data_IF_400412032383
#
_entry.id   IF_400412032383
#
_cell.length_a   1.000
_cell.length_b   1.000
_cell.length_c   1.000
_cell.angle_alpha   90.00
_cell.angle_beta   90.00
_cell.angle_gamma   90.00
#
_symmetry.space_group_name_H-M   'P 1'
#
loop_
_entity.id
_entity.type
_entity.pdbx_description
1 polymer ?
#
# COMPACT_ATOMS: atom_id res chain seq x y z
N UNK A 1 -14.88 1.08 -14.64
CA UNK A 1 -13.31 0.25 -13.51
C UNK A 1 -11.75 -0.49 -15.21
N UNK A 2 -11.23 -0.17 -15.52
CA UNK A 2 -10.62 -0.90 -16.49
C UNK A 2 -9.37 -1.67 -15.16
N UNK A 3 -10.00 -3.09 -15.50
CA UNK A 3 -8.93 -3.95 -14.65
C UNK A 3 -7.30 -3.78 -15.17
N UNK A 4 -6.52 -4.47 -14.48
CA UNK A 4 -5.22 -4.61 -14.31
C UNK A 4 -4.64 -4.88 -15.76
N UNK A 5 -4.16 -3.43 -16.34
CA UNK A 5 -3.96 -3.58 -17.63
C UNK A 5 -2.99 -4.82 -18.14
N UNK A 6 -2.85 -5.54 -19.43
CA UNK A 6 -1.80 -6.48 -19.54
C UNK A 6 -0.33 -5.84 -19.62
N UNK A 7 0.39 -4.92 -19.09
CA UNK A 7 1.17 -4.00 -19.01
C UNK A 7 1.42 -4.58 -17.62
N UNK A 8 0.43 -4.11 -16.47
CA UNK A 8 0.87 -4.56 -15.10
C UNK A 8 1.49 -5.88 -14.91
N UNK A 9 0.85 -6.55 -15.41
CA UNK A 9 1.35 -8.04 -15.18
C UNK A 9 2.34 -8.24 -16.02
N UNK A 10 2.95 -7.77 -17.26
CA UNK A 10 3.80 -7.63 -17.74
C UNK A 10 5.37 -7.22 -17.17
N UNK A 11 5.28 -6.31 -16.70
CA UNK A 11 5.82 -5.34 -15.80
C UNK A 11 6.15 -6.09 -14.51
N UNK A 12 5.48 -6.93 -13.84
CA UNK A 12 5.41 -7.89 -12.44
C UNK A 12 6.55 -8.94 -12.43
N UNK A 13 5.62 -9.80 -13.65
CA UNK A 13 6.12 -10.94 -13.96
C UNK A 13 7.49 -10.84 -14.63
N UNK A 14 7.74 -9.59 -15.53
CA UNK A 14 9.20 -9.71 -15.65
C UNK A 14 10.25 -9.02 -14.92
N UNK A 15 9.41 -8.31 -13.20
CA UNK A 15 10.30 -7.83 -12.42
C UNK A 15 10.77 -9.09 -11.56
N UNK A 16 9.77 -10.27 -11.46
CA UNK A 16 10.28 -11.56 -11.04
C UNK A 16 11.17 -12.36 -11.68
N UNK A 17 11.34 -12.71 -12.56
CA UNK A 17 12.27 -13.32 -13.78
C UNK A 17 13.27 -12.22 -13.75
N UNK A 18 13.63 -11.31 -13.52
CA UNK A 18 15.13 -10.60 -13.44
C UNK A 18 15.43 -10.80 -12.09
N UNK A 19 15.00 -10.74 -11.07
CA UNK A 19 15.12 -11.15 -9.39
C UNK A 19 15.71 -12.41 -9.72
N UNK A 20 14.74 -13.55 -10.28
CA UNK A 20 15.53 -15.29 -10.37
C UNK A 20 16.69 -15.71 -11.17
N UNK A 21 16.60 -14.39 -12.60
CA UNK A 21 17.59 -14.88 -13.54
C UNK A 21 19.22 -14.07 -12.37
N UNK A 22 18.94 -13.21 -12.03
CA UNK A 22 19.96 -12.43 -11.47
C UNK A 22 20.51 -12.92 -10.05
N UNK A 23 19.70 -13.55 -9.43
CA UNK A 23 20.11 -14.38 -8.46
C UNK A 23 21.13 -15.44 -8.91
N UNK A 24 20.46 -16.58 -10.00
CA UNK A 24 21.05 -17.36 -10.59
C UNK A 24 22.30 -17.05 -10.97
N UNK A 25 22.24 -16.14 -11.60
CA UNK A 25 23.99 -15.20 -12.28
C UNK A 25 24.75 -15.31 -11.45
N UNK A 26 24.47 -14.43 -10.32
CA UNK A 26 25.19 -14.13 -8.45
C UNK A 26 25.29 -15.34 -8.49
N UNK A 27 24.60 -16.40 -7.89
CA UNK A 27 25.04 -17.65 -7.47
C UNK A 27 26.10 -18.45 -7.97
N UNK A 28 25.60 -18.60 -9.78
CA UNK A 28 26.78 -19.42 -10.46
C UNK A 28 27.77 -18.91 -10.57
N UNK A 29 28.27 -17.13 -10.46
CA UNK A 29 29.35 -16.42 -10.28
C UNK A 29 30.01 -16.58 -8.82
N UNK A 30 29.43 -16.67 -7.83
CA UNK A 30 30.18 -17.13 -6.30
C UNK A 30 30.38 -18.39 -6.12
N UNK A 31 29.85 -19.83 -7.05
CA UNK A 31 30.53 -21.26 -6.95
C UNK A 31 31.05 -21.40 -8.11
N UNK A 32 31.59 -20.32 -9.41
CA UNK A 32 32.34 -20.91 -10.63
C UNK A 32 34.16 -20.50 -10.02
N UNK A 33 33.97 -19.00 -8.97
CA UNK A 33 35.20 -17.87 -8.61
C UNK A 33 35.97 -18.99 -8.02
N UNK A 34 35.69 -20.22 -8.06
CA UNK A 34 36.59 -21.12 -6.92
C UNK A 34 37.45 -22.33 -7.83
N UNK A 35 38.37 -23.26 -7.51
CA UNK A 35 38.68 -24.47 -7.51
C UNK A 35 37.70 -25.41 -8.32
N UNK A 36 36.49 -25.29 -7.63
CA UNK A 36 35.05 -26.25 -7.83
C UNK A 36 34.72 -26.16 -9.71
N UNK A 37 34.95 -26.86 -9.87
CA UNK A 37 33.99 -27.51 -10.75
C UNK A 37 33.53 -28.50 -10.43
N UNK A 38 32.27 -28.18 -10.39
CA UNK A 38 31.00 -29.42 -10.52
C UNK A 38 31.49 -30.46 -11.09
N UNK A 39 32.05 -32.12 -10.39
CA UNK A 39 32.48 -32.72 -11.35
C UNK A 39 31.85 -33.46 -12.34
N UNK A 40 32.68 -33.17 -13.08
CA UNK A 40 32.33 -33.53 -14.69
C UNK A 40 31.41 -32.62 -16.03
N UNK A 41 31.32 -31.07 -14.94
CA UNK A 41 30.77 -29.62 -16.15
C UNK A 41 32.07 -28.91 -16.09
N UNK A 42 32.20 -28.78 -17.79
CA UNK A 42 33.54 -28.10 -18.13
C UNK A 42 33.51 -26.54 -17.90
N UNK A 43 34.14 -25.58 -18.09
CA UNK A 43 34.29 -24.36 -17.23
C UNK A 43 33.53 -23.53 -18.67
N UNK A 44 33.38 -23.99 -19.86
CA UNK A 44 33.34 -23.23 -20.85
C UNK A 44 31.57 -23.11 -20.53
N UNK A 45 30.61 -24.79 -19.76
CA UNK A 45 29.77 -24.73 -20.26
C UNK A 45 28.55 -23.68 -19.22
N UNK A 46 29.76 -23.55 -17.46
CA UNK A 46 29.58 -22.42 -16.55
C UNK A 46 29.61 -21.10 -16.67
N UNK A 47 30.56 -21.37 -17.46
CA UNK A 47 30.96 -19.25 -18.16
C UNK A 47 29.47 -19.11 -19.29
N UNK A 48 29.63 -20.09 -20.41
CA UNK A 48 28.40 -19.94 -21.26
C UNK A 48 27.13 -19.70 -20.53
N UNK A 49 26.90 -20.54 -19.72
CA UNK A 49 25.68 -20.31 -18.97
C UNK A 49 25.36 -18.77 -18.15
N UNK A 50 26.25 -18.46 -17.27
CA UNK A 50 26.51 -17.48 -16.74
C UNK A 50 26.36 -15.97 -17.64
N UNK A 51 27.08 -16.37 -18.70
CA UNK A 51 27.06 -15.43 -19.61
C UNK A 51 26.06 -15.08 -20.23
N UNK A 52 24.85 -16.29 -20.72
CA UNK A 52 23.78 -16.44 -21.31
C UNK A 52 22.40 -15.56 -20.09
N UNK A 53 22.24 -16.39 -19.10
CA UNK A 53 21.80 -16.13 -18.05
C UNK A 53 22.18 -14.53 -17.44
N UNK A 54 23.03 -13.66 -17.69
CA UNK A 54 23.43 -12.45 -17.56
C UNK A 54 22.72 -11.12 -18.62
N UNK A 55 22.60 -11.93 -19.72
CA UNK A 55 22.25 -11.37 -20.51
C UNK A 55 20.34 -11.96 -21.16
N UNK A 56 19.80 -12.54 -20.63
CA UNK A 56 18.56 -12.67 -20.36
C UNK A 56 17.99 -11.94 -19.37
N UNK A 57 18.53 -11.64 -18.37
CA UNK A 57 18.55 -10.32 -17.00
C UNK A 57 18.40 -9.70 -17.82
N UNK A 58 19.61 -8.95 -18.50
CA UNK A 58 19.22 -7.45 -19.00
C UNK A 58 17.96 -7.36 -20.01
N UNK A 59 17.90 -8.57 -21.06
CA UNK A 59 16.74 -8.06 -21.73
C UNK A 59 15.44 -8.15 -20.65
N UNK A 60 14.83 -9.32 -19.73
CA UNK A 60 13.93 -8.71 -18.96
C UNK A 60 14.00 -7.60 -18.17
N UNK A 61 15.16 -7.11 -17.62
CA UNK A 61 15.64 -5.84 -16.72
C UNK A 61 14.63 -4.62 -18.06
N UNK A 62 15.08 -4.54 -19.69
CA UNK A 62 14.85 -3.49 -20.00
C UNK A 62 13.27 -4.11 -20.78
N UNK A 63 12.64 -4.69 -20.86
CA UNK A 63 11.09 -4.99 -20.56
C UNK A 63 10.73 -4.56 -19.35
N UNK A 64 11.20 -5.30 -18.05
CA UNK A 64 10.61 -4.95 -16.95
C UNK A 64 9.96 -2.87 -16.73
N UNK A 65 11.65 -2.48 -17.32
CA UNK A 65 11.54 -1.09 -16.82
C UNK A 65 10.66 -0.15 -18.26
N UNK A 66 10.89 -0.72 -19.64
CA UNK A 66 9.51 -0.38 -20.67
C UNK A 66 8.23 -0.25 -20.08
N UNK A 67 8.30 -1.42 -19.49
CA UNK A 67 6.60 -1.81 -19.33
C UNK A 67 6.13 -1.21 -18.12
N UNK A 68 7.01 -0.98 -17.05
CA UNK A 68 6.50 0.07 -16.14
C UNK A 68 6.73 1.51 -16.42
N UNK A 69 7.04 1.89 -17.43
CA UNK A 69 7.09 3.36 -17.99
C UNK A 69 5.26 3.61 -18.74
N UNK A 70 5.89 2.35 -19.72
CA UNK A 70 4.35 2.64 -20.29
C UNK A 70 3.24 2.16 -19.83
N UNK A 71 3.01 1.31 -18.34
CA UNK A 71 2.17 1.66 -17.56
C UNK A 71 1.67 2.83 -16.34
N UNK A 72 0.33 3.61 -17.01
CA UNK A 72 -0.39 4.25 -16.78
C UNK A 72 -0.71 5.09 -15.38
N UNK A 73 -0.20 3.88 -14.28
CA UNK A 73 -0.67 3.54 -13.25
C UNK A 73 -0.03 4.15 -11.73
N UNK A 74 1.52 4.88 -12.31
CA UNK A 74 2.51 4.89 -11.34
C UNK A 74 3.17 6.45 -12.30
N UNK A 75 2.64 6.64 -13.57
CA UNK A 75 3.05 7.72 -14.37
C UNK A 75 4.25 8.53 -14.47
N UNK A 76 5.34 7.02 -14.46
CA UNK A 76 6.76 7.37 -14.61
C UNK A 76 6.88 7.61 -16.19
N UNK A 77 7.78 8.70 -16.28
CA UNK A 77 8.95 9.12 -17.02
C UNK A 77 9.95 8.61 -17.43
N UNK A 78 10.67 8.92 -18.15
CA UNK A 78 12.79 8.16 -18.75
C UNK A 78 13.23 8.69 -17.47
N UNK A 79 12.80 10.31 -17.13
CA UNK A 79 13.69 10.46 -16.11
C UNK A 79 13.75 9.75 -14.85
N UNK A 80 12.79 9.29 -14.48
CA UNK A 80 12.77 8.06 -13.51
C UNK A 80 12.94 7.36 -13.23
N UNK A 81 13.89 6.64 -14.75
CA UNK A 81 14.03 5.19 -15.22
C UNK A 81 15.87 5.78 -15.15
N UNK A 82 15.82 6.77 -15.23
CA UNK A 82 17.51 7.14 -15.54
C UNK A 82 18.40 7.52 -14.15
N UNK A 83 17.36 8.26 -13.64
CA UNK A 83 17.87 9.15 -12.23
C UNK A 83 17.34 8.51 -11.03
N UNK A 84 18.51 8.05 -10.06
CA UNK A 84 18.34 7.65 -8.70
C UNK A 84 17.63 8.78 -7.91
N UNK A 85 15.57 8.29 -7.16
CA UNK A 85 15.72 9.31 -6.52
C UNK A 85 14.93 10.28 -6.78
N UNK A 86 15.00 10.83 -8.42
CA UNK A 86 13.87 11.64 -9.17
C UNK A 86 12.37 11.10 -9.25
N UNK A 87 11.79 10.10 -8.92
CA UNK A 87 10.39 9.90 -8.84
C UNK A 87 9.92 10.28 -7.58
N UNK A 88 8.64 10.83 -7.79
CA UNK A 88 8.15 11.11 -6.88
C UNK A 88 7.01 9.99 -6.12
N UNK A 89 6.72 9.15 -7.26
CA UNK A 89 6.34 7.85 -7.05
C UNK A 89 7.38 6.99 -5.76
N UNK A 90 6.96 6.72 -4.56
CA UNK A 90 8.44 5.81 -3.93
C UNK A 90 9.59 6.01 -4.09
N UNK A 91 9.83 7.27 -3.84
CA UNK A 91 11.06 7.64 -4.09
C UNK A 91 12.35 6.99 -3.62
N UNK A 92 12.64 6.38 -2.08
CA UNK A 92 13.48 6.00 -2.29
C UNK A 92 13.57 4.33 -2.82
N UNK A 93 12.73 3.41 -2.87
CA UNK A 93 12.63 2.18 -3.65
C UNK A 93 12.69 2.50 -4.95
N UNK A 94 12.43 3.39 -5.35
CA UNK A 94 12.52 3.37 -7.12
C UNK A 94 14.36 3.99 -7.64
N UNK A 95 14.43 4.93 -6.43
CA UNK A 95 16.15 5.05 -6.52
C UNK A 95 16.82 3.70 -6.51
N UNK A 96 16.55 2.43 -5.26
CA UNK A 96 17.22 1.61 -5.27
C UNK A 96 17.21 0.57 -6.42
N UNK A 97 15.75 0.60 -7.22
CA UNK A 97 15.91 0.24 -8.13
C UNK A 97 16.88 0.52 -9.42
N UNK A 98 16.36 1.92 -9.89
CA UNK A 98 17.58 2.73 -10.42
C UNK A 98 19.05 2.60 -10.36
N UNK A 99 19.42 2.28 -9.35
CA UNK A 99 21.25 1.94 -8.90
C UNK A 99 21.43 0.92 -9.33
N UNK A 100 20.08 -0.19 -9.05
CA UNK A 100 20.85 -1.37 -9.20
C UNK A 100 20.95 -1.21 -10.81
N UNK A 101 19.54 -1.26 -11.37
CA UNK A 101 19.46 -1.21 -12.94
C UNK A 101 21.03 -0.70 -13.48
N UNK A 102 21.27 0.58 -13.04
CA UNK A 102 23.05 1.26 -13.60
C UNK A 102 23.87 0.22 -13.03
N UNK A 103 24.19 0.04 -12.46
CA UNK A 103 25.22 -0.97 -11.39
C UNK A 103 25.13 -2.31 -12.78
N UNK A 104 24.04 -2.76 -12.64
CA UNK A 104 24.01 -4.15 -13.35
C UNK A 104 24.12 -3.83 -15.04
N UNK A 105 24.59 -2.75 -15.95
CA UNK A 105 24.33 -2.22 -16.79
C UNK A 105 25.87 -2.23 -17.18
N UNK A 106 26.58 -1.86 -16.35
CA UNK A 106 28.10 -1.30 -15.90
C UNK A 106 28.65 -2.81 -15.96
N UNK A 107 28.11 -3.63 -15.31
CA UNK A 107 28.62 -4.90 -15.53
C UNK A 107 28.42 -5.64 -16.41
N UNK A 108 27.30 -5.35 -17.45
CA UNK A 108 27.40 -5.86 -18.54
C UNK A 108 28.01 -5.23 -19.30
N UNK A 109 28.31 -4.00 -19.83
CA UNK A 109 29.19 -3.08 -20.30
C UNK A 109 30.44 -3.58 -20.31
N UNK A 110 30.98 -3.61 -18.77
CA UNK A 110 31.97 -3.58 -18.61
C UNK A 110 32.78 -5.32 -18.78
N UNK A 111 31.63 -6.03 -19.53
CA UNK A 111 32.76 -7.54 -19.12
C UNK A 111 32.20 -7.72 -20.64
N UNK A 112 31.47 -7.02 -21.63
CA UNK A 112 31.64 -7.16 -23.06
C UNK A 112 33.46 -6.80 -23.47
N UNK A 113 33.44 -4.95 -22.94
CA UNK A 113 34.67 -4.72 -22.88
C UNK A 113 35.51 -5.21 -21.96
N UNK A 114 35.70 -6.10 -21.45
CA UNK A 114 36.70 -6.44 -21.15
C UNK A 114 38.14 -6.76 -21.45
N UNK A 115 38.49 -6.95 -22.52
CA UNK A 115 39.42 -6.94 -23.33
C UNK A 115 40.47 -5.59 -23.31
N UNK A 116 39.54 -4.47 -22.97
CA UNK A 116 39.90 -3.28 -23.24
C UNK A 116 40.30 -2.92 -21.92
N UNK A 117 40.03 -3.21 -20.75
CA UNK A 117 39.73 -2.45 -19.26
C UNK A 117 41.05 -3.24 -18.55
N UNK A 118 41.63 -4.09 -18.79
CA UNK A 118 42.50 -5.29 -18.01
C UNK A 118 41.72 -5.63 -16.73
N UNK A 119 42.32 -6.85 -16.40
CA UNK A 119 41.50 -7.87 -15.13
C UNK A 119 41.25 -7.24 -13.92
N UNK A 120 42.24 -6.18 -13.61
CA UNK A 120 42.08 -5.95 -12.15
C UNK A 120 41.38 -4.43 -12.11
N UNK A 121 40.92 -4.05 -13.12
CA UNK A 121 39.51 -2.79 -12.79
C UNK A 121 38.64 -3.43 -13.29
N UNK A 122 38.18 -4.52 -14.25
CA UNK A 122 37.54 -5.28 -14.78
C UNK A 122 37.24 -6.27 -13.10
N UNK A 123 37.59 -6.72 -12.97
CA UNK A 123 37.61 -7.68 -11.46
C UNK A 123 37.00 -6.77 -10.54
N UNK A 124 37.53 -5.35 -10.22
CA UNK A 124 36.93 -4.46 -9.12
C UNK A 124 35.29 -4.04 -9.74
N UNK A 125 34.88 -3.56 -10.80
CA UNK A 125 33.75 -3.02 -11.02
C UNK A 125 32.64 -4.54 -11.05
N UNK A 126 33.42 -5.69 -11.64
CA UNK A 126 32.58 -7.45 -11.58
C UNK A 126 32.32 -7.15 -10.09
N UNK A 127 32.48 -6.92 -9.07
CA UNK A 127 32.32 -7.02 -7.52
C UNK A 127 31.04 -6.37 -6.92
N UNK A 128 30.85 -5.20 -8.12
CA UNK A 128 29.83 -4.60 -7.78
C UNK A 128 28.53 -5.57 -7.69
N UNK A 129 28.88 -6.57 -8.70
CA UNK A 129 27.72 -7.78 -8.50
C UNK A 129 26.93 -7.95 -6.97
N UNK A 130 27.61 -8.00 -5.89
CA UNK A 130 27.47 -8.12 -4.25
C UNK A 130 26.51 -7.12 -4.35
N UNK A 131 26.85 -5.55 -4.82
CA UNK A 131 25.84 -4.54 -4.12
C UNK A 131 25.00 -4.15 -5.27
N UNK A 132 24.90 -4.78 -6.11
CA UNK A 132 23.65 -4.63 -7.64
C UNK A 132 22.59 -5.83 -6.80
N UNK A 133 22.84 -6.80 -6.26
CA UNK A 133 21.61 -7.92 -6.03
C UNK A 133 20.54 -7.65 -5.10
N UNK A 134 21.35 -7.16 -3.42
CA UNK A 134 20.57 -6.90 -2.38
C UNK A 134 19.68 -5.42 -2.87
N UNK A 135 20.32 -4.38 -3.63
CA UNK A 135 19.13 -3.39 -3.90
C UNK A 135 17.87 -3.85 -4.67
N UNK A 136 17.90 -4.56 -5.99
CA UNK A 136 17.80 -5.04 -6.65
C UNK A 136 16.26 -5.74 -5.83
N UNK A 137 17.24 -6.74 -4.55
CA UNK A 137 16.01 -7.39 -3.64
C UNK A 137 14.95 -6.49 -2.84
N UNK A 138 16.02 -5.28 -2.22
CA UNK A 138 14.98 -4.28 -1.94
C UNK A 138 14.05 -3.58 -2.33
N UNK A 139 14.35 -2.87 -3.23
CA UNK A 139 13.44 -2.78 -4.66
C UNK A 139 12.22 -3.07 -4.65
N UNK A 140 12.09 -4.32 -4.88
CA UNK A 140 11.03 -5.39 -5.64
C UNK A 140 10.34 -5.36 -4.42
N UNK A 141 11.13 -5.57 -2.84
CA UNK A 141 10.11 -5.87 -1.83
C UNK A 141 9.21 -4.50 -1.49
N UNK A 142 10.46 -3.54 -1.31
CA UNK A 142 9.61 -2.28 -0.95
C UNK A 142 8.61 -1.57 -1.49
N UNK A 143 8.42 -1.88 -3.09
CA UNK A 143 7.45 -1.29 -4.55
C UNK A 143 6.56 -2.51 -4.34
N UNK A 144 6.87 -3.47 -4.58
CA UNK A 144 6.02 -4.64 -4.70
C UNK A 144 4.49 -4.45 -4.47
N UNK A 145 3.56 -4.53 -5.25
CA UNK A 145 2.61 -4.55 -4.45
C UNK A 145 2.27 -6.43 -3.96
N UNK A 146 2.82 -6.91 -4.82
CA UNK A 146 2.90 -8.90 -4.69
C UNK A 146 3.65 -8.94 -3.24
N UNK A 147 4.54 -8.29 -2.42
CA UNK A 147 5.30 -8.72 -1.57
C UNK A 147 4.34 -9.54 -0.42
N UNK A 148 2.90 -9.00 -0.24
CA UNK A 148 1.73 -9.67 0.72
C UNK A 148 1.73 -11.16 0.34
N UNK A 149 2.19 -11.37 -1.30
CA UNK A 149 1.38 -12.70 -1.62
C UNK A 149 2.67 -13.65 -1.24
N UNK A 150 2.16 -14.79 -1.07
CA UNK A 150 2.69 -15.84 -0.13
C UNK A 150 3.36 -16.36 -0.83
N UNK A 151 3.50 -16.69 -2.83
CA UNK A 151 4.44 -17.17 -3.35
C UNK A 151 5.55 -15.95 -3.71
N UNK A 152 5.38 -14.73 -3.79
CA UNK A 152 6.16 -13.96 -4.03
C UNK A 152 7.37 -13.99 -2.95
N UNK A 153 6.84 -14.15 -1.59
CA UNK A 153 7.37 -14.21 -0.11
C UNK A 153 8.84 -15.65 -0.19
N UNK A 154 8.12 -16.29 -1.16
CA UNK A 154 8.18 -17.96 -1.03
C UNK A 154 9.89 -17.65 -2.70
N UNK A 155 9.39 -16.89 -3.23
CA UNK A 155 10.28 -16.93 -4.09
C UNK A 155 11.73 -16.00 -3.73
N UNK A 156 11.24 -14.99 -2.95
CA UNK A 156 12.24 -13.94 -2.44
C UNK A 156 12.81 -14.41 -1.23
N UNK A 157 12.41 -15.40 -0.87
CA UNK A 157 13.57 -16.33 0.36
C UNK A 157 13.92 -17.41 -0.49
N UNK A 158 13.71 -17.81 -0.99
CA UNK A 158 14.74 -18.87 -2.08
C UNK A 158 15.73 -18.17 -3.06
N UNK A 159 15.60 -17.01 -3.21
CA UNK A 159 16.58 -16.41 -4.22
C UNK A 159 17.77 -16.11 -2.86
N UNK A 160 17.32 -15.01 -1.55
CA UNK A 160 17.83 -15.39 -0.51
C UNK A 160 18.34 -16.50 0.38
N UNK A 161 17.91 -17.57 0.04
CA UNK A 161 18.66 -18.60 0.57
C UNK A 161 19.71 -18.97 -0.29
N UNK A 162 19.24 -19.36 -1.89
CA UNK A 162 20.31 -19.36 -2.76
C UNK A 162 21.81 -18.80 -2.82
N UNK A 163 22.18 -17.25 -2.51
CA UNK A 163 22.67 -16.46 -2.22
C UNK A 163 23.43 -16.79 -1.02
N UNK A 164 22.85 -16.77 0.44
CA UNK A 164 23.38 -17.25 1.63
C UNK A 164 23.99 -18.69 1.87
N UNK A 165 23.06 -19.48 1.15
CA UNK A 165 24.05 -20.84 0.89
C UNK A 165 25.03 -20.87 -0.43
N UNK A 166 25.31 -20.13 -0.69
CA UNK A 166 26.55 -20.06 -1.81
C UNK A 166 27.57 -19.25 -0.94
N UNK A 167 27.12 -18.32 -0.13
CA UNK A 167 28.60 -17.47 0.26
C UNK A 167 29.06 -18.17 1.19
N UNK A 168 27.87 -18.86 2.25
CA UNK A 168 28.28 -20.17 3.42
C UNK A 168 29.22 -21.18 2.65
N UNK A 169 28.39 -21.97 1.46
CA UNK A 169 29.55 -22.73 0.91
C UNK A 169 31.23 -22.36 0.27
N UNK A 170 31.26 -21.16 0.06
CA UNK A 170 32.32 -20.29 -0.33
C UNK A 170 33.06 -20.02 1.08
N UNK A 171 32.64 -19.64 1.66
CA UNK A 171 33.51 -19.37 3.09
C UNK A 171 33.92 -20.70 3.99
N UNK A 172 33.22 -21.92 3.96
CA UNK A 172 34.00 -23.20 4.16
C UNK A 172 35.10 -23.55 3.52
N UNK A 173 34.74 -23.98 2.06
CA UNK A 173 35.39 -24.24 1.37
C UNK A 173 36.48 -23.70 0.61
N UNK A 174 36.73 -22.54 0.68
CA UNK A 174 38.02 -21.73 0.51
C UNK A 174 38.38 -21.35 1.87
N UNK A 175 39.44 -22.65 2.46
CA UNK A 175 40.66 -22.51 3.02
C UNK A 175 41.08 -20.67 3.04
N UNK A 176 40.46 -20.21 3.79
CA UNK A 176 41.39 -18.89 4.33
C UNK A 176 42.21 -19.11 5.78
N UNK A 177 43.11 -19.31 5.66
CA UNK A 177 44.25 -19.14 6.86
C UNK A 177 43.92 -18.39 8.00
N UNK A 178 42.93 -17.61 8.33
CA UNK A 178 42.26 -16.99 8.96
C UNK A 178 40.82 -17.10 9.39
N UNK A 179 41.01 -17.40 10.65
CA UNK A 179 39.56 -18.14 11.03
C UNK A 179 38.69 -17.10 11.71
N UNK A 180 39.22 -15.85 12.05
CA UNK A 180 38.43 -14.27 12.47
C UNK A 180 37.82 -14.05 11.18
N UNK A 181 38.18 -14.16 9.69
CA UNK A 181 37.16 -13.60 8.75
C UNK A 181 36.38 -14.41 8.55
N UNK A 182 36.38 -15.25 8.77
CA UNK A 182 34.86 -16.77 8.17
C UNK A 182 33.66 -16.20 9.61
N UNK A 183 34.33 -15.92 10.29
CA UNK A 183 33.05 -15.81 11.66
C UNK A 183 32.96 -14.41 11.27
N UNK A 184 33.65 -13.74 10.85
CA UNK A 184 33.12 -12.00 11.03
C UNK A 184 32.01 -12.32 9.45
N UNK A 185 32.18 -12.35 8.39
CA UNK A 185 31.41 -13.18 7.31
C UNK A 185 30.39 -13.59 7.50
N UNK A 186 30.34 -14.56 8.40
CA UNK A 186 29.33 -15.67 8.86
C UNK A 186 28.00 -14.46 9.87
N UNK A 187 29.04 -14.10 10.23
CA UNK A 187 27.98 -12.86 11.27
C UNK A 187 27.41 -12.12 11.05
N UNK A 188 28.06 -11.38 9.62
CA UNK A 188 27.78 -10.25 8.91
C UNK A 188 26.37 -10.70 7.72
N UNK A 189 26.27 -12.09 7.31
CA UNK A 189 25.10 -12.35 6.88
C UNK A 189 24.19 -12.59 7.02
N UNK A 190 24.53 -13.40 9.02
CA UNK A 190 23.34 -14.12 9.92
C UNK A 190 22.66 -12.58 10.22
N UNK A 191 23.27 -11.51 10.64
CA UNK A 191 22.56 -10.55 10.49
C UNK A 191 22.38 -9.59 9.47
N UNK A 192 22.70 -9.28 8.31
CA UNK A 192 21.88 -9.16 7.45
C UNK A 192 20.34 -10.06 7.07
N UNK A 193 20.42 -11.35 7.40
CA UNK A 193 19.38 -12.16 6.63
C UNK A 193 18.37 -11.56 8.11
N UNK A 194 18.62 -11.56 9.52
CA UNK A 194 17.86 -10.82 10.42
C UNK A 194 17.32 -9.73 10.26
N UNK A 195 18.02 -8.69 9.72
CA UNK A 195 17.60 -7.45 9.53
C UNK A 195 16.85 -7.36 8.02
N UNK A 196 17.16 -7.89 7.26
CA UNK A 196 16.00 -8.27 6.24
C UNK A 196 14.86 -8.91 6.44
N UNK A 197 14.71 -9.66 7.23
CA UNK A 197 13.43 -10.57 7.96
C UNK A 197 12.48 -9.35 8.68
N UNK A 198 13.20 -9.09 9.62
CA UNK A 198 12.81 -7.34 10.28
C UNK A 198 12.04 -6.31 9.63
N UNK A 199 12.86 -6.08 8.95
CA UNK A 199 12.36 -4.99 7.52
C UNK A 199 10.90 -5.51 7.19
N UNK A 200 10.96 -6.45 6.28
CA UNK A 200 10.27 -7.28 5.33
C UNK A 200 8.57 -7.29 6.82
N UNK A 201 9.03 -7.62 7.84
CA UNK A 201 7.68 -8.03 8.81
C UNK A 201 7.44 -6.75 9.62
N UNK A 202 8.15 -5.62 9.97
CA UNK A 202 7.78 -4.52 10.21
C UNK A 202 7.55 -3.52 9.24
N UNK A 203 7.65 -3.12 8.00
CA UNK A 203 7.73 -2.72 6.88
C UNK A 203 6.75 -3.19 6.23
N UNK A 204 7.07 -3.95 4.57
CA UNK A 204 6.31 -4.12 3.83
C UNK A 204 4.81 -5.12 3.71
N UNK A 205 4.94 -5.92 5.06
CA UNK A 205 4.02 -7.04 5.58
C UNK A 205 2.91 -6.12 6.42
N UNK A 206 3.04 -4.80 7.21
CA UNK A 206 2.73 -3.87 7.38
C UNK A 206 1.53 -2.94 6.67
N UNK A 207 -0.19 -2.92 7.39
CA UNK A 207 -0.83 -2.02 6.94
C UNK A 207 -0.70 -0.68 6.49
N UNK A 208 -0.83 0.00 5.59
CA UNK A 208 -0.07 1.66 5.44
C UNK A 208 1.29 1.38 5.09
N UNK A 209 2.03 0.47 5.00
CA UNK A 209 2.66 0.39 4.02
C UNK A 209 3.09 1.18 2.69
N UNK A 210 2.14 1.25 1.82
CA UNK A 210 2.35 1.43 0.76
C UNK A 210 2.20 3.19 0.92
N UNK A 211 1.82 4.37 2.00
CA UNK A 211 1.89 5.57 1.93
C UNK A 211 3.29 5.73 3.15
N UNK A 212 3.33 4.47 3.57
CA UNK A 212 5.02 4.93 4.74
C UNK A 212 6.21 4.62 3.38
N UNK A 213 5.88 3.53 2.49
CA UNK A 213 7.11 3.88 1.08
C UNK A 213 7.08 5.02 0.22
N UNK A 214 6.06 5.91 0.01
CA UNK A 214 5.77 7.04 -0.52
C UNK A 214 4.92 6.74 -1.63
N UNK A 215 3.88 6.31 -1.55
CA UNK A 215 2.60 6.48 -2.77
C UNK A 215 1.71 7.52 -2.31
N UNK A 216 1.81 8.37 -3.69
CA UNK A 216 1.43 9.43 -3.71
C UNK A 216 -0.37 9.46 -3.02
N UNK A 217 -0.67 9.88 -2.41
CA UNK A 217 -2.08 9.68 -1.60
C UNK A 217 -3.18 9.80 -2.74
N UNK A 218 -3.36 9.91 -3.83
CA UNK A 218 -4.34 10.23 -5.05
C UNK A 218 -4.14 8.75 -5.55
N UNK A 219 -3.02 8.02 -5.91
CA UNK A 219 -2.92 6.79 -6.01
C UNK A 219 -3.14 5.32 -4.93
N UNK A 220 -3.28 5.97 -3.82
CA UNK A 220 -3.94 4.81 -2.86
C UNK A 220 -5.72 4.94 -3.01
N UNK A 221 -5.66 4.08 -2.65
CA UNK A 221 -7.28 3.41 -2.40
C UNK A 221 -7.64 4.53 -1.87
N UNK A 222 -8.71 5.31 -2.31
CA UNK A 222 -9.45 5.87 -1.03
C UNK A 222 -9.50 5.38 0.16
N UNK A 223 -9.05 5.81 1.36
CA UNK A 223 -9.88 5.07 2.59
C UNK A 223 -11.23 5.35 2.40
N UNK A 224 -12.17 4.39 1.82
CA UNK A 224 -13.51 4.24 2.21
C UNK A 224 -13.39 4.37 3.65
N UNK A 225 -13.36 5.43 4.13
CA UNK A 225 -14.33 5.50 5.23
C UNK A 225 -15.30 5.19 5.00
N UNK A 226 -16.04 4.14 5.54
CA UNK A 226 -16.77 3.15 5.39
C UNK A 226 -18.02 3.92 5.58
N UNK A 227 -18.72 5.14 5.12
CA UNK A 227 -19.56 5.28 4.49
C UNK A 227 -19.98 3.73 3.31
N UNK A 228 -20.29 2.64 4.50
CA UNK A 228 -21.62 1.73 3.57
C UNK A 228 -22.75 2.36 3.07
N UNK A 229 -22.46 3.20 1.80
CA UNK A 229 -23.21 3.54 0.67
C UNK A 229 -23.37 2.28 0.20
N UNK A 230 -23.88 1.14 1.06
CA UNK A 230 -25.49 0.31 0.34
C UNK A 230 -26.30 1.56 -0.32
N UNK A 231 -26.33 0.95 -1.69
CA UNK A 231 -27.59 1.79 -2.36
C UNK A 231 -28.81 1.08 -1.08
N UNK A 232 -29.09 1.36 -0.25
CA UNK A 232 -30.12 1.26 0.26
C UNK A 232 -31.20 2.17 -0.49
N UNK A 233 -32.07 1.70 -1.11
CA UNK A 233 -33.22 2.79 -1.31
C UNK A 233 -32.86 4.61 -0.34
N UNK A 234 -32.95 5.50 -0.81
CA UNK A 234 -33.03 6.28 0.07
C UNK A 234 -34.24 6.45 0.74
N UNK A 235 -34.20 6.55 2.44
CA UNK A 235 -35.62 6.43 2.64
C UNK A 235 -36.32 7.37 2.53
N UNK A 236 -37.25 7.98 1.54
CA UNK A 236 -37.67 9.34 1.48
C UNK A 236 -38.76 9.68 2.78
N UNK A 237 -38.55 10.95 3.27
CA UNK A 237 -39.32 11.18 4.28
C UNK A 237 -40.68 11.22 3.83
N UNK A 238 -42.05 10.38 4.10
CA UNK A 238 -43.05 10.64 3.13
C UNK A 238 -44.26 11.67 3.87
N UNK A 239 -44.68 12.42 3.09
CA UNK A 239 -45.83 13.26 3.55
C UNK A 239 -47.12 12.34 3.95
N UNK A 240 -47.72 12.83 4.77
CA UNK A 240 -49.16 12.45 5.83
C UNK A 240 -48.68 11.50 7.09
N UNK A 241 -47.77 11.97 7.33
CA UNK A 241 -46.86 11.65 8.40
C UNK A 241 -48.16 12.45 9.58
N UNK A 242 -48.30 11.53 10.86
CA UNK A 242 -49.25 11.84 11.66
C UNK A 242 -49.26 10.97 12.96
N UNK A 243 -47.61 10.71 13.41
CA UNK A 243 -46.90 10.25 14.71
C UNK A 243 -46.89 10.79 15.98
N UNK A 244 -46.72 9.65 17.03
CA UNK A 244 -46.47 10.37 18.12
C UNK A 244 -45.13 10.26 18.28
N UNK A 245 -44.38 11.28 18.83
CA UNK A 245 -42.53 11.16 19.20
C UNK A 245 -42.84 10.66 20.59
N UNK A 246 -41.50 10.15 21.05
CA UNK A 246 -41.27 10.01 22.17
C UNK A 246 -39.88 9.85 22.27
N UNK A 247 -39.01 10.71 23.50
CA UNK A 247 -37.62 10.77 24.07
C UNK A 247 -37.28 11.40 24.77
N UNK A 248 -36.02 11.73 24.46
CA UNK A 248 -35.09 12.28 26.18
C UNK A 248 -34.26 13.43 25.57
N UNK A 249 -34.74 14.51 26.25
CA UNK A 249 -33.30 15.26 26.84
C UNK A 249 -32.21 15.33 27.06
N UNK A 250 -31.51 15.51 26.34
CA UNK A 250 -29.57 15.02 27.10
C UNK A 250 -29.20 16.70 26.72
N UNK A 251 -28.49 16.90 28.13
CA UNK A 251 -28.31 18.47 28.34
C UNK A 251 -26.53 17.95 28.17
N UNK A 252 -26.08 18.69 26.92
CA UNK A 252 -24.04 18.62 27.45
C UNK A 252 -23.57 19.70 28.39
N UNK A 253 -22.66 19.37 28.97
CA UNK A 253 -21.40 19.53 29.39
C UNK A 253 -21.13 21.09 29.07
N UNK A 254 -21.14 21.58 27.94
CA UNK A 254 -21.02 22.97 27.27
C UNK A 254 -22.40 23.43 27.55
N UNK A 255 -23.52 23.50 28.10
CA UNK A 255 -24.49 24.24 28.18
C UNK A 255 -25.65 24.76 26.71
N UNK A 256 -25.57 23.68 25.85
CA UNK A 256 -26.21 22.98 25.15
C UNK A 256 -26.83 21.83 25.49
N UNK A 257 -28.24 21.64 24.75
CA UNK A 257 -29.51 20.85 25.03
C UNK A 257 -29.24 19.63 23.39
N UNK A 258 -29.53 18.76 23.38
CA UNK A 258 -29.72 17.42 22.85
C UNK A 258 -30.77 16.84 22.67
N UNK A 259 -32.16 17.22 22.26
CA UNK A 259 -33.51 16.33 22.50
C UNK A 259 -33.42 15.64 21.13
N UNK A 260 -33.56 14.20 21.37
CA UNK A 260 -33.70 12.93 20.43
C UNK A 260 -34.84 12.53 20.99
N UNK A 261 -35.59 12.30 19.83
CA UNK A 261 -37.29 11.95 19.30
C UNK A 261 -37.27 11.16 18.55
N UNK A 262 -37.99 9.81 19.12
CA UNK A 262 -38.03 8.63 18.30
C UNK A 262 -39.50 8.41 18.03
N UNK A 263 -40.12 7.88 16.52
CA UNK A 263 -41.39 7.76 16.13
C UNK A 263 -41.93 6.08 17.34
N UNK A 264 -43.27 6.43 17.62
CA UNK A 264 -43.48 5.34 18.22
C UNK A 264 -44.56 4.42 17.53
N UNK A 265 -44.36 4.76 16.29
CA UNK A 265 -44.61 3.24 15.40
C UNK A 265 -43.71 2.46 14.70
N UNK A 266 -42.31 3.91 14.25
CA UNK A 266 -41.02 3.24 13.27
C UNK A 266 -39.76 3.80 14.38
N UNK A 267 -39.35 3.40 14.87
CA UNK A 267 -38.23 3.39 16.27
C UNK A 267 -37.04 3.74 15.74
N UNK A 268 -37.25 3.06 14.18
CA UNK A 268 -35.94 3.49 13.03
C UNK A 268 -35.73 5.06 12.72
N UNK A 269 -37.31 5.85 12.63
CA UNK A 269 -37.00 7.18 12.59
C UNK A 269 -36.88 7.84 13.31
N UNK A 270 -35.95 8.66 13.60
CA UNK A 270 -35.44 9.50 15.12
C UNK A 270 -35.27 10.75 14.21
N UNK A 271 -35.82 12.01 15.00
CA UNK A 271 -35.76 13.53 14.81
C UNK A 271 -34.68 13.71 16.18
N UNK A 272 -33.80 14.18 15.75
CA UNK A 272 -32.71 14.77 16.92
C UNK A 272 -33.10 16.54 16.70
N UNK A 273 -33.16 17.49 17.85
CA UNK A 273 -33.44 18.87 17.40
C UNK A 273 -31.53 18.93 18.76
N UNK A 274 -30.69 19.87 17.72
CA UNK A 274 -29.77 20.40 18.39
C UNK A 274 -29.59 21.54 18.75
N UNK A 275 -29.60 21.98 20.19
CA UNK A 275 -29.62 23.50 20.48
C UNK A 275 -28.11 23.66 21.31
N UNK A 276 -27.38 24.64 19.66
CA UNK A 276 -26.17 25.02 20.17
C UNK A 276 -26.10 25.80 21.55
N UNK A 277 -27.34 27.14 21.36
CA UNK A 277 -27.08 28.35 21.85
C UNK A 277 -28.35 28.70 22.51
N UNK A 278 -28.66 28.26 23.75
CA UNK A 278 -29.83 28.53 24.61
C UNK A 278 -30.69 29.81 24.16
N UNK A 279 -30.14 30.84 23.59
CA UNK A 279 -30.46 32.07 23.38
C UNK A 279 -30.77 32.23 21.87
N UNK A 280 -30.47 31.34 20.72
CA UNK A 280 -30.71 31.11 19.45
C UNK A 280 -32.48 30.59 19.08
N UNK A 281 -32.30 31.78 18.39
CA UNK A 281 -34.21 31.38 17.60
C UNK A 281 -34.25 30.46 16.75
N UNK A 282 -32.98 29.70 16.07
CA UNK A 282 -32.87 28.98 15.17
C UNK A 282 -32.31 27.58 15.90
N UNK A 283 -32.80 26.61 15.56
CA UNK A 283 -32.21 25.03 16.04
C UNK A 283 -31.79 23.95 15.16
N UNK A 284 -30.86 23.34 15.20
CA UNK A 284 -30.56 22.47 14.05
C UNK A 284 -31.46 21.15 14.45
N UNK A 285 -31.89 20.95 13.11
CA UNK A 285 -32.91 19.70 13.59
C UNK A 285 -32.34 18.61 11.97
N UNK A 286 -31.98 17.42 12.46
CA UNK A 286 -32.03 16.21 11.66
C UNK A 286 -32.47 14.80 12.27
N UNK A 287 -32.83 14.71 10.75
CA UNK A 287 -34.09 13.32 10.92
C UNK A 287 -33.55 12.02 10.00
N UNK A 288 -33.39 10.99 10.93
CA UNK A 288 -32.09 10.38 10.54
C UNK A 288 -33.32 9.12 10.58
N UNK A 289 -33.33 7.90 9.29
CA UNK A 289 -33.78 6.26 9.42
C UNK A 289 -32.99 5.43 9.84
N UNK A 290 -32.54 4.35 11.02
CA UNK A 290 -32.01 4.10 11.18
C UNK A 290 -30.34 4.04 11.50
N UNK A 291 -29.70 3.75 10.36
CA UNK A 291 -27.70 4.19 10.21
C UNK A 291 -28.13 5.35 9.31
N UNK A 292 -29.21 6.13 8.76
CA UNK A 292 -29.15 6.77 7.27
C UNK A 292 -30.05 8.01 7.84
N UNK A 293 -29.36 9.32 7.90
CA UNK A 293 -29.06 10.68 7.82
C UNK A 293 -29.97 10.94 6.99
N UNK A 294 -31.47 11.57 6.93
CA UNK A 294 -32.27 11.43 5.39
C UNK A 294 -31.97 13.17 5.40
N UNK A 295 -31.74 13.95 6.28
CA UNK A 295 -31.71 15.30 6.04
C UNK A 295 -31.12 16.31 7.35
N UNK A 296 -30.92 17.04 7.34
CA UNK A 296 -30.45 18.03 8.98
C UNK A 296 -30.57 19.95 8.15
N UNK A 297 -31.70 20.78 9.06
CA UNK A 297 -31.92 21.79 8.11
C UNK A 297 -32.07 22.81 9.68
N UNK A 298 -31.85 23.87 9.77
CA UNK A 298 -32.16 25.34 10.69
C UNK A 298 -34.15 24.91 10.71
N UNK A 299 -34.29 25.06 12.17
CA UNK A 299 -35.82 25.06 12.32
C UNK A 299 -36.10 26.42 12.97
N UNK A 300 -37.03 27.10 12.61
CA UNK A 300 -37.55 28.81 13.68
C UNK A 300 -38.51 27.99 14.62
N UNK A 301 -37.84 28.41 15.90
CA UNK A 301 -39.15 28.34 17.07
C UNK A 301 -40.29 28.77 17.49
N UNK A 302 -41.53 28.42 17.23
CA UNK A 302 -42.39 29.28 17.24
C UNK A 302 -44.05 28.33 17.41
N UNK A 303 -43.89 27.87 18.47
CA UNK A 303 -45.04 27.22 19.82
C UNK A 303 -45.32 25.66 18.63
N UNK A 304 -43.98 25.36 17.76
CA UNK A 304 -43.55 24.10 17.78
C UNK A 304 -42.59 24.30 16.50
N UNK A 305 -41.89 23.10 16.28
CA UNK A 305 -40.95 22.96 15.26
C UNK A 305 -41.34 22.71 13.87
N UNK A 306 -40.78 23.47 13.26
CA UNK A 306 -41.32 23.64 11.42
C UNK A 306 -39.38 23.71 10.78
N UNK A 307 -39.36 22.37 10.23
CA UNK A 307 -38.19 22.14 9.10
C UNK A 307 -38.29 21.95 8.04
N UNK A 308 -37.85 22.06 6.76
CA UNK A 308 -38.11 21.60 5.17
C UNK A 308 -36.97 20.72 5.02
N UNK A 309 -37.59 19.55 4.48
CA UNK A 309 -36.59 18.48 4.77
C UNK A 309 -36.88 17.78 2.88
N UNK A 310 -35.97 18.24 1.69
CA UNK A 310 -36.18 18.04 0.40
C UNK A 310 -37.18 18.23 -0.05
N UNK A 311 -38.50 17.82 -0.24
CA UNK A 311 -39.70 17.86 -0.74
C UNK A 311 -40.96 18.19 0.26
N UNK A 312 -40.50 17.62 1.48
CA UNK A 312 -41.05 17.11 2.54
C UNK A 312 -41.34 18.48 3.99
N UNK A 313 -42.24 18.76 3.83
CA UNK A 313 -42.07 20.08 5.04
C UNK A 313 -42.36 18.85 6.47
N UNK A 314 -41.81 18.84 8.05
CA UNK A 314 -41.75 18.59 8.95
C UNK A 314 -42.49 19.19 9.99
N UNK A 315 -43.07 19.07 10.42
CA UNK A 315 -43.64 19.87 11.55
C UNK A 315 -43.82 19.36 13.03
N UNK A 316 -43.22 19.46 14.16
CA UNK A 316 -43.50 18.36 15.43
C UNK A 316 -43.88 19.89 16.32
N UNK A 317 -45.41 19.45 16.70
CA UNK A 317 -46.48 19.67 17.94
C UNK A 317 -46.37 19.46 19.09
N UNK A 318 -47.05 20.28 19.86
CA UNK A 318 -47.18 19.61 20.52
C UNK A 318 -45.94 19.02 21.70
N UNK A 319 -44.68 19.42 21.29
CA UNK A 319 -43.68 19.12 22.48
C UNK A 319 -44.07 19.68 24.11
N UNK A 320 -44.12 18.78 24.57
CA UNK A 320 -43.88 18.82 25.79
C UNK A 320 -42.58 17.77 26.76
N UNK A 321 -42.12 18.24 27.64
CA UNK A 321 -41.21 18.04 28.59
C UNK A 321 -42.23 17.24 30.00
N UNK A 322 -41.92 15.93 30.19
CA UNK A 322 -42.46 15.31 31.76
C UNK A 322 -41.21 16.10 32.26
N UNK A 323 -42.02 16.25 34.42
CA UNK A 323 -40.81 16.26 35.18
C UNK A 323 -40.12 15.21 35.57
N UNK A 324 -39.75 13.61 34.82
CA UNK A 324 -38.85 12.90 34.45
C UNK A 324 -38.15 13.27 33.61
N UNK A 325 -38.16 14.15 32.99
CA UNK A 325 -36.81 14.46 31.70
C UNK A 325 -37.34 14.11 30.41
N UNK A 326 -38.40 13.11 30.24
CA UNK A 326 -39.11 12.38 28.72
C UNK A 326 -39.74 13.52 28.17
N UNK A 327 -39.57 13.55 26.87
CA UNK A 327 -40.56 14.22 25.91
C UNK A 327 -41.42 13.44 24.85
N UNK A 328 -42.18 14.17 24.84
CA UNK A 328 -43.62 13.64 24.08
C UNK A 328 -43.51 14.89 22.55
N UNK A 329 -44.30 14.64 21.58
CA UNK A 329 -44.64 15.42 20.59
C UNK A 329 -45.41 14.65 19.33
N UNK A 330 -45.68 15.20 18.66
CA UNK A 330 -46.34 15.08 17.18
C UNK A 330 -45.60 15.31 15.76
N UNK A 331 -45.51 13.96 15.57
CA UNK A 331 -44.94 14.28 13.95
C UNK A 331 -46.12 14.67 12.90
N UNK A 332 -46.05 15.85 12.42
CA UNK A 332 -46.28 16.23 10.92
C UNK A 332 -45.59 16.08 9.56
N UNK A 333 -46.25 15.37 8.87
CA UNK A 333 -45.23 15.65 7.61
C UNK A 333 -46.47 16.28 6.54
N UNK A 334 -45.63 16.69 5.74
CA UNK A 334 -46.71 17.32 4.56
C UNK A 334 -45.73 17.55 3.03
N UNK A 335 -46.31 17.58 1.85
CA UNK A 335 -45.38 17.85 0.88
C UNK A 335 -44.98 19.51 0.99
N UNK A 336 -43.94 19.72 0.90
CA UNK A 336 -43.58 21.42 0.69
C UNK A 336 -43.85 22.20 -0.89
#
# INVERSE_FOLDING_TARGET
>A
MSGPSPLWYTTRGAGIVVMILLTASLVLGILTNGRWTAAGIPRFVTNSLHRNLSLLTLVFLVLHILTAIADSFAQLGLKDALIPFASSYRPLWMGLGVLSAELFFALVVTSLVRGLLGYGAWRLIHLLAYASWPLALLHGIGTGSDTRAWWALLINAGCVAAVLGSLAWRVIAVATDREGWRAVLSLASAAGAVALLAFVVRGPLQPGWALAAGTPRNLLPAQTASTSSTAQSAYVLPAGLNDQLKGVVRNDAGGGARVVLSDVRDPALQVTITISDPQATDVTVSVSHGAQSLCSTSAAVGGGLTATCGSTVLDVQQLVEAADGSVQGVLVTQAA
#
